data_IF_252813974456
#
_entry.id   IF_252813974456
#
_cell.length_a   1.000
_cell.length_b   1.000
_cell.length_c   1.000
_cell.angle_alpha   90.00
_cell.angle_beta   90.00
_cell.angle_gamma   90.00
#
_symmetry.space_group_name_H-M   'P 1'
#
loop_
_entity.id
_entity.type
_entity.pdbx_description
1 polymer ?
#
# COMPACT_ATOMS: atom_id res chain seq x y z
N UNK A 1 -22.07 9.52 -1.45
CA UNK A 1 -20.96 9.99 -2.07
C UNK A 1 -20.05 9.24 -0.58
N UNK A 2 -18.96 8.19 -1.07
CA UNK A 2 -18.01 7.46 -0.42
C UNK A 2 -16.96 8.72 0.09
N UNK A 3 -16.17 8.44 1.29
CA UNK A 3 -14.95 9.28 1.21
C UNK A 3 -13.64 8.82 0.03
N UNK A 4 -13.68 7.68 0.12
CA UNK A 4 -12.48 7.21 -1.04
C UNK A 4 -13.03 7.52 -2.64
N UNK A 5 -14.22 7.89 -2.75
CA UNK A 5 -14.85 8.76 -4.17
C UNK A 5 -14.86 10.07 -4.06
N UNK A 6 -13.89 10.88 -3.05
CA UNK A 6 -13.99 12.12 -2.90
C UNK A 6 -12.27 12.30 -3.31
N UNK A 7 -11.55 11.26 -2.71
CA UNK A 7 -10.29 11.04 -2.91
C UNK A 7 -9.33 11.03 -4.73
N UNK A 8 -11.11 10.66 -5.20
CA UNK A 8 -10.73 10.33 -6.79
C UNK A 8 -10.94 11.94 -7.40
N UNK A 9 -12.34 12.61 -6.91
CA UNK A 9 -12.23 13.60 -7.71
C UNK A 9 -11.72 14.71 -7.61
N UNK A 10 -10.96 14.79 -6.01
CA UNK A 10 -9.79 15.73 -5.82
C UNK A 10 -8.39 15.55 -6.85
N UNK A 11 -8.51 14.29 -7.68
CA UNK A 11 -7.12 14.02 -8.63
C UNK A 11 -7.76 14.37 -9.79
N UNK A 12 -9.08 13.98 -10.09
CA UNK A 12 -9.93 13.79 -11.24
C UNK A 12 -10.89 14.33 -11.46
N UNK A 13 -11.30 15.69 -11.20
CA UNK A 13 -12.52 16.38 -10.78
C UNK A 13 -13.92 16.57 -12.09
N UNK A 14 -13.04 16.53 -12.89
CA UNK A 14 -14.13 16.04 -14.25
C UNK A 14 -14.36 14.91 -14.34
N UNK A 15 -14.19 14.23 -14.09
CA UNK A 15 -15.06 12.44 -13.07
C UNK A 15 -16.45 12.99 -12.37
N UNK A 16 -16.67 14.04 -11.88
CA UNK A 16 -17.87 14.30 -11.18
C UNK A 16 -19.16 14.86 -11.87
N UNK A 17 -19.13 15.03 -13.11
CA UNK A 17 -19.79 15.53 -13.66
C UNK A 17 -20.70 13.71 -14.51
N UNK A 18 -19.83 12.88 -14.34
CA UNK A 18 -19.96 11.46 -14.95
C UNK A 18 -19.98 10.44 -13.83
N UNK A 19 -20.64 10.44 -12.08
CA UNK A 19 -20.58 9.88 -11.50
C UNK A 19 -21.80 9.06 -12.18
N UNK A 20 -23.27 9.69 -12.43
CA UNK A 20 -24.55 9.08 -12.41
C UNK A 20 -24.67 8.38 -13.48
N UNK A 21 -23.67 8.20 -14.25
CA UNK A 21 -23.42 7.65 -15.98
C UNK A 21 -24.19 6.08 -16.44
N UNK A 22 -23.69 5.78 -14.92
CA UNK A 22 -23.96 4.18 -14.97
C UNK A 22 -25.55 3.85 -14.53
N UNK A 23 -26.56 4.80 -14.32
CA UNK A 23 -27.91 4.47 -13.94
C UNK A 23 -28.45 4.47 -15.60
N UNK A 24 -27.71 5.11 -16.48
CA UNK A 24 -28.60 4.88 -17.99
C UNK A 24 -27.32 4.33 -18.95
N UNK A 25 -27.66 2.65 -18.85
CA UNK A 25 -27.24 2.69 -19.91
C UNK A 25 -26.24 2.79 -21.12
N UNK A 26 -27.15 3.45 -21.84
CA UNK A 26 -27.21 3.82 -23.33
C UNK A 26 -26.23 4.75 -23.45
N UNK A 27 -25.97 6.10 -22.41
CA UNK A 27 -25.05 7.04 -21.75
C UNK A 27 -23.56 6.30 -21.99
N UNK A 28 -23.68 5.34 -21.53
CA UNK A 28 -21.88 4.63 -20.68
C UNK A 28 -21.06 4.77 -21.79
N UNK A 29 -20.91 4.84 -23.43
CA UNK A 29 -20.11 5.34 -23.88
C UNK A 29 -20.10 6.31 -24.82
N UNK A 30 -20.67 7.44 -24.35
CA UNK A 30 -20.92 8.63 -24.60
C UNK A 30 -19.90 9.36 -23.65
N UNK A 31 -20.04 8.89 -22.40
CA UNK A 31 -19.25 9.08 -21.16
C UNK A 31 -18.04 8.81 -21.52
N UNK A 32 -17.76 7.33 -21.69
CA UNK A 32 -16.59 7.02 -21.40
C UNK A 32 -15.46 7.54 -22.49
N UNK A 33 -16.07 7.64 -23.74
CA UNK A 33 -15.20 7.94 -24.95
C UNK A 33 -14.00 9.13 -24.84
N UNK A 34 -14.36 10.48 -24.10
CA UNK A 34 -13.34 11.43 -23.68
C UNK A 34 -12.22 11.13 -23.43
N UNK A 35 -12.27 9.44 -21.97
CA UNK A 35 -11.51 8.80 -20.99
C UNK A 35 -10.36 8.41 -21.26
N UNK A 36 -9.06 8.81 -20.93
CA UNK A 36 -8.35 7.78 -21.27
C UNK A 36 -8.22 6.61 -20.27
N UNK A 37 -7.52 5.68 -20.45
CA UNK A 37 -7.45 3.94 -19.87
C UNK A 37 -7.19 4.07 -18.17
N UNK A 38 -6.78 5.21 -17.95
CA UNK A 38 -6.49 5.60 -16.57
C UNK A 38 -7.81 6.08 -15.29
N UNK A 39 -7.89 7.20 -16.54
CA UNK A 39 -9.35 8.11 -15.71
C UNK A 39 -11.16 7.11 -15.92
N UNK A 40 -10.83 5.95 -17.08
CA UNK A 40 -11.63 5.16 -17.19
C UNK A 40 -11.92 4.28 -15.99
N UNK A 41 -10.68 3.63 -15.87
CA UNK A 41 -10.09 2.82 -14.67
C UNK A 41 -10.96 3.81 -13.25
N UNK A 42 -10.38 4.77 -13.25
CA UNK A 42 -10.47 5.28 -12.03
C UNK A 42 -12.29 5.64 -11.64
N UNK A 43 -12.47 5.92 -12.91
CA UNK A 43 -14.42 6.17 -13.30
C UNK A 43 -15.03 4.73 -12.44
N UNK A 44 -14.54 3.67 -13.09
CA UNK A 44 -15.41 2.34 -12.67
C UNK A 44 -14.90 2.15 -11.57
N UNK A 45 -13.85 2.52 -11.02
CA UNK A 45 -13.38 2.21 -9.44
C UNK A 45 -14.91 3.06 -8.54
N UNK A 46 -14.62 4.45 -9.15
CA UNK A 46 -15.88 5.31 -7.92
C UNK A 46 -17.22 4.66 -8.50
N UNK A 47 -17.45 3.94 -9.19
CA UNK A 47 -18.50 3.57 -9.68
C UNK A 47 -18.83 2.18 -8.76
N UNK A 48 -18.33 1.41 -8.75
CA UNK A 48 -17.83 0.11 -8.01
C UNK A 48 -18.38 0.88 -6.38
N UNK A 49 -17.09 1.58 -6.07
CA UNK A 49 -17.46 2.21 -4.35
C UNK A 49 -18.48 2.89 -3.76
N UNK A 50 -19.38 3.54 -4.72
CA UNK A 50 -20.88 4.13 -4.72
C UNK A 50 -22.27 2.75 -4.60
N UNK A 51 -21.94 2.14 -6.32
CA UNK A 51 -22.78 0.94 -5.68
C UNK A 51 -21.63 0.01 -5.86
N UNK A 52 -21.43 -0.85 -5.29
CA UNK A 52 -20.98 -2.16 -4.86
C UNK A 52 -22.02 -3.48 -5.06
N UNK A 53 -23.23 -3.49 -4.79
CA UNK A 53 -23.86 -4.37 -4.49
C UNK A 53 -24.57 -4.64 -6.60
N UNK A 54 -24.60 -3.40 -7.29
CA UNK A 54 -25.01 -3.71 -8.84
C UNK A 54 -23.43 -3.29 -9.69
N UNK A 55 -22.75 -2.62 -9.39
CA UNK A 55 -21.35 -2.24 -10.35
C UNK A 55 -20.22 -3.47 -10.00
N UNK A 56 -20.03 -3.92 -10.62
CA UNK A 56 -18.73 -4.39 -10.76
C UNK A 56 -17.17 -4.04 -10.90
N UNK A 57 -16.22 -4.16 -9.75
CA UNK A 57 -14.90 -3.83 -10.72
C UNK A 57 -14.01 -5.46 -10.99
N UNK A 58 -13.26 -4.99 -12.05
CA UNK A 58 -12.36 -6.02 -12.35
C UNK A 58 -11.02 -5.40 -12.09
N UNK A 59 -10.26 -6.75 -11.47
CA UNK A 59 -8.66 -6.16 -10.72
C UNK A 59 -8.05 -6.08 -11.81
N UNK A 60 -8.18 -7.02 -12.89
CA UNK A 60 -7.18 -6.79 -14.34
C UNK A 60 -7.07 -5.37 -14.96
N UNK A 61 -7.87 -4.21 -14.32
CA UNK A 61 -7.54 -3.24 -15.02
C UNK A 61 -6.65 -1.98 -14.76
N UNK A 62 -6.47 -2.98 -13.25
CA UNK A 62 -5.06 -2.04 -12.24
C UNK A 62 -4.22 -2.69 -13.27
N UNK A 63 -3.96 -4.25 -13.43
CA UNK A 63 -2.43 -4.36 -14.13
C UNK A 63 -2.39 -3.77 -15.78
N UNK A 64 -3.55 -3.84 -16.53
CA UNK A 64 -2.96 -3.50 -17.40
C UNK A 64 -3.41 -1.91 -17.87
N UNK A 65 -4.25 -0.96 -16.81
CA UNK A 65 -4.11 0.50 -17.91
C UNK A 65 -3.52 1.21 -16.75
N UNK A 66 -2.85 0.85 -15.23
CA UNK A 66 -2.41 1.52 -14.43
C UNK A 66 -1.22 1.16 -14.58
N UNK A 67 0.04 1.99 -14.28
CA UNK A 67 1.35 2.12 -13.81
C UNK A 67 2.07 3.08 -12.72
N UNK A 68 3.06 2.50 -11.61
CA UNK A 68 3.56 3.01 -10.99
C UNK A 68 2.74 3.73 -9.81
N UNK A 69 2.90 5.03 -9.50
CA UNK A 69 2.26 6.53 -8.89
C UNK A 69 0.26 5.74 -9.30
N UNK A 70 -0.31 5.79 -10.36
CA UNK A 70 -1.75 5.73 -10.65
C UNK A 70 -1.92 4.21 -9.89
N UNK A 71 -1.30 2.81 -10.17
CA UNK A 71 -1.17 1.33 -9.54
C UNK A 71 -1.50 1.87 -7.66
N UNK A 72 -0.31 2.83 -7.08
CA UNK A 72 -0.17 2.38 -5.81
C UNK A 72 -1.27 3.17 -5.55
N UNK A 73 -2.27 4.34 -6.12
CA UNK A 73 -2.97 5.18 -5.64
C UNK A 73 -4.27 4.43 -5.42
N UNK A 74 -4.61 3.34 -6.69
CA UNK A 74 -5.67 2.85 -6.66
C UNK A 74 -5.50 1.87 -5.57
N UNK A 75 -4.71 0.97 -5.32
CA UNK A 75 -4.41 0.07 -4.50
C UNK A 75 -4.75 0.61 -2.99
N UNK A 76 -4.29 1.70 -2.51
CA UNK A 76 -4.02 2.67 -0.82
C UNK A 76 -5.93 3.37 -1.08
N UNK A 77 -6.53 3.96 -2.32
CA UNK A 77 -7.78 3.65 -2.92
C UNK A 77 -8.89 2.42 -2.15
N UNK A 78 -8.50 1.40 -2.73
CA UNK A 78 -9.23 -0.05 -2.54
C UNK A 78 -9.10 -0.36 -1.08
N UNK A 79 -8.20 -0.34 -0.10
CA UNK A 79 -7.60 0.29 1.09
C UNK A 79 -8.47 0.52 1.80
N UNK A 80 -8.45 2.06 1.71
CA UNK A 80 -9.09 2.73 2.02
C UNK A 80 -10.73 2.62 2.53
N UNK A 81 -11.13 2.63 1.41
CA UNK A 81 -12.46 2.17 0.96
C UNK A 81 -13.06 0.66 2.27
N UNK A 82 -12.46 -0.11 2.16
CA UNK A 82 -12.54 -1.31 2.64
C UNK A 82 -12.59 -0.97 4.57
N UNK A 83 -11.61 0.41 4.51
CA UNK A 83 -11.87 0.25 5.85
C UNK A 83 -12.59 1.63 6.47
N UNK A 84 -12.48 2.79 5.19
CA UNK A 84 -13.15 3.90 6.06
C UNK A 84 -14.51 4.16 5.71
N UNK A 85 -15.29 3.66 4.58
CA UNK A 85 -16.43 3.80 4.19
C UNK A 85 -16.99 2.48 4.17
N UNK A 86 -16.97 1.13 4.18
CA UNK A 86 -17.59 0.07 4.68
C UNK A 86 -16.82 -0.48 5.74
N UNK A 87 -16.24 -0.37 6.86
CA UNK A 87 -15.55 -0.71 8.25
C UNK A 87 -15.38 -2.07 7.76
N UNK A 88 -15.02 -2.96 6.86
CA UNK A 88 -14.96 -4.30 6.69
C UNK A 88 -13.59 -4.58 6.92
N UNK A 89 -12.41 -4.19 6.85
CA UNK A 89 -11.50 -4.09 7.31
C UNK A 89 -11.11 -3.36 8.85
N UNK A 90 -11.06 -4.43 9.47
CA UNK A 90 -11.66 -4.10 11.63
C UNK A 90 -10.13 -3.56 11.98
N UNK A 91 -9.12 -4.49 11.38
CA UNK A 91 -7.41 -4.25 12.24
C UNK A 91 -6.78 -3.99 11.63
N UNK A 92 -6.64 -2.75 10.58
CA UNK A 92 -5.97 -2.58 9.71
C UNK A 92 -4.39 -2.89 9.87
N UNK A 93 -3.58 -3.78 9.78
CA UNK A 93 -2.41 -4.11 9.05
C UNK A 93 -1.44 -3.76 8.17
N UNK A 94 -2.11 -3.26 6.95
CA UNK A 94 -1.97 -3.30 5.78
C UNK A 94 -1.02 -2.01 5.73
N UNK A 95 -0.04 -1.51 5.65
CA UNK A 95 0.62 -0.20 5.39
C UNK A 95 1.61 -0.61 3.93
N UNK A 96 1.41 0.18 2.86
CA UNK A 96 2.25 0.18 1.83
C UNK A 96 3.78 1.03 2.18
N UNK A 97 4.70 0.00 2.50
CA UNK A 97 6.68 0.32 2.57
C UNK A 97 6.45 1.07 0.84
N UNK A 98 6.45 2.34 0.82
CA UNK A 98 7.04 3.21 -0.45
C UNK A 98 8.86 2.81 -0.82
N UNK A 99 9.01 2.85 -2.11
CA UNK A 99 10.39 3.21 -1.86
C UNK A 99 11.02 4.73 -1.74
N UNK A 100 11.90 4.31 -1.23
CA UNK A 100 12.21 5.72 -0.11
C UNK A 100 11.84 5.75 1.09
N UNK A 101 10.75 4.98 2.03
CA UNK A 101 10.63 4.53 2.92
C UNK A 101 11.71 3.77 3.81
N UNK A 102 12.75 4.70 5.07
CA UNK A 102 13.81 3.87 5.04
C UNK A 102 13.61 2.69 6.25
N UNK A 103 12.78 1.97 5.65
CA UNK A 103 12.16 0.92 6.55
C UNK A 103 12.89 -0.66 5.93
N UNK A 104 13.80 -1.21 6.79
CA UNK A 104 14.59 -2.56 6.16
C UNK A 104 13.98 -3.83 7.11
N UNK A 105 13.33 -4.95 6.05
CA UNK A 105 12.86 -6.12 6.31
C UNK A 105 14.21 -6.84 7.16
N UNK A 106 13.70 -8.25 8.12
CA UNK A 106 14.30 -8.71 8.55
C UNK A 106 15.96 -9.17 7.97
N UNK A 107 15.77 -9.56 6.45
CA UNK A 107 17.14 -10.22 5.20
C UNK A 107 17.78 -8.94 5.01
N UNK A 108 17.03 -7.74 5.14
CA UNK A 108 17.69 -6.71 4.71
C UNK A 108 18.82 -5.96 6.00
N UNK A 109 17.98 -6.01 7.14
CA UNK A 109 18.50 -6.13 8.42
C UNK A 109 19.59 -6.78 8.82
N UNK A 110 19.59 -8.43 8.49
CA UNK A 110 20.71 -8.92 8.58
C UNK A 110 22.07 -8.56 7.48
N UNK A 111 21.40 -8.69 6.40
CA UNK A 111 22.67 -7.63 5.63
C UNK A 111 23.14 -7.05 5.76
N UNK A 112 22.69 -5.62 5.87
CA UNK A 112 23.17 -4.13 6.76
C UNK A 112 24.32 -4.59 7.63
N UNK A 113 24.02 -5.57 8.73
CA UNK A 113 25.18 -6.15 9.23
C UNK A 113 26.06 -6.61 9.35
N UNK A 114 25.81 -7.43 7.99
CA UNK A 114 27.17 -8.30 7.65
C UNK A 114 28.06 -7.36 6.62
N UNK A 115 27.27 -6.27 6.15
CA UNK A 115 27.86 -5.25 4.92
C UNK A 115 29.14 -4.63 6.19
N UNK A 116 28.61 -4.11 7.30
CA UNK A 116 29.32 -3.83 8.29
C UNK A 116 29.69 -4.67 9.04
N UNK A 117 30.50 -5.31 8.85
CA UNK A 117 31.81 -6.61 9.42
C UNK A 117 30.65 -7.21 10.93
N UNK A 118 29.84 -7.23 10.93
CA UNK A 118 28.96 -8.12 12.09
C UNK A 118 28.64 -9.21 11.10
N UNK A 119 29.36 -10.25 12.12
CA UNK A 119 28.44 -11.78 12.08
C UNK A 119 26.96 -12.48 12.21
N UNK A 120 26.50 -11.97 11.55
CA UNK A 120 25.11 -11.90 11.77
C UNK A 120 24.24 -12.89 10.53
N UNK A 121 24.28 -14.07 10.18
CA UNK A 121 23.13 -14.16 9.20
C UNK A 121 21.84 -14.41 9.29
N UNK A 122 20.56 -14.54 8.58
CA UNK A 122 19.56 -14.12 8.75
C UNK A 122 18.81 -15.45 9.80
N UNK A 123 19.12 -16.66 9.89
CA UNK A 123 18.90 -17.46 10.94
C UNK A 123 19.38 -17.13 12.46
N UNK A 124 20.53 -16.62 12.47
CA UNK A 124 21.17 -15.85 13.99
C UNK A 124 20.29 -14.50 14.29
N UNK A 125 20.23 -13.76 13.04
CA UNK A 125 19.50 -12.44 13.50
C UNK A 125 17.42 -13.24 14.19
N UNK A 126 16.99 -14.17 13.57
CA UNK A 126 16.25 -14.62 13.72
C UNK A 126 15.83 -15.39 15.32
N UNK A 127 16.45 -15.91 15.88
CA UNK A 127 17.41 -16.84 16.69
C UNK A 127 17.14 -15.23 18.12
N UNK A 128 18.34 -14.46 17.92
CA UNK A 128 18.31 -13.31 18.72
C UNK A 128 16.75 -12.77 18.66
N UNK A 129 16.67 -12.06 17.77
CA UNK A 129 14.47 -11.53 17.87
C UNK A 129 13.55 -12.56 18.72
N UNK A 130 13.60 -13.47 18.64
CA UNK A 130 13.18 -14.39 19.49
C UNK A 130 13.57 -14.86 21.26
N UNK A 131 14.40 -13.92 21.40
CA UNK A 131 15.36 -14.11 22.24
C UNK A 131 15.22 -12.94 22.97
N UNK A 132 14.86 -11.43 22.65
CA UNK A 132 14.06 -10.54 22.75
C UNK A 132 15.97 -9.46 22.51
N UNK A 133 17.22 -10.13 21.74
CA UNK A 133 18.32 -9.55 21.97
C UNK A 133 18.26 -8.75 20.41
N UNK A 134 17.41 -8.84 19.89
CA UNK A 134 17.39 -7.31 18.87
C UNK A 134 16.19 -6.81 19.10
N UNK A 135 15.97 -5.26 18.68
CA UNK A 135 15.26 -4.18 18.91
C UNK A 135 13.99 -4.92 18.09
N UNK A 136 12.75 -4.33 18.67
CA UNK A 136 11.56 -4.90 18.45
C UNK A 136 11.01 -4.04 17.14
N UNK A 137 10.44 -4.94 15.91
CA UNK A 137 10.18 -3.97 14.87
C UNK A 137 9.83 -2.75 15.26
N UNK A 138 9.96 -1.75 14.28
CA UNK A 138 9.57 -0.53 14.06
C UNK A 138 7.69 -0.57 13.94
N UNK A 139 7.61 -1.07 12.75
CA UNK A 139 6.56 -1.45 11.88
C UNK A 139 6.41 -2.70 11.82
N UNK A 140 4.94 -3.52 12.11
CA UNK A 140 4.55 -4.97 11.23
C UNK A 140 3.64 -5.23 10.63
N UNK A 141 4.21 -5.20 8.97
CA UNK A 141 3.49 -5.52 7.80
C UNK A 141 2.83 -7.14 7.78
N UNK A 142 1.92 -7.36 7.34
CA UNK A 142 1.36 -8.89 7.19
C UNK A 142 2.29 -9.81 7.97
N UNK A 143 2.01 -10.02 9.02
CA UNK A 143 2.90 -10.40 9.90
C UNK A 143 4.44 -10.18 10.09
N UNK A 144 4.74 -9.32 9.06
CA UNK A 144 6.66 -9.27 9.13
C UNK A 144 7.44 -8.22 9.54
N UNK A 145 7.76 -8.39 10.82
CA UNK A 145 8.57 -6.70 10.88
C UNK A 145 9.70 -5.88 10.33
N UNK A 146 9.60 -5.05 10.23
CA UNK A 146 10.53 -3.94 9.61
C UNK A 146 10.75 -2.83 10.38
N UNK A 147 12.56 -2.32 10.21
CA UNK A 147 12.87 -1.19 11.30
C UNK A 147 13.51 -0.72 10.55
N UNK A 148 13.59 0.58 11.26
CA UNK A 148 13.74 2.16 10.33
C UNK A 148 15.62 1.81 10.30
N UNK A 149 16.09 2.43 9.35
CA UNK A 149 17.34 2.69 8.85
C UNK A 149 18.13 2.78 10.27
N UNK A 150 17.36 3.78 10.78
CA UNK A 150 18.07 4.76 12.13
C UNK A 150 18.33 3.74 13.39
N UNK A 151 16.94 2.28 13.17
CA UNK A 151 17.18 1.52 14.42
C UNK A 151 18.01 0.66 13.79
N UNK A 152 18.08 0.40 13.02
CA UNK A 152 19.24 -0.61 12.52
C UNK A 152 20.58 -0.28 12.69
N UNK A 153 21.31 0.89 12.66
CA UNK A 153 22.20 1.66 12.73
C UNK A 153 22.54 1.77 13.69
N UNK A 154 21.45 2.32 14.79
CA UNK A 154 21.88 2.14 16.65
C UNK A 154 22.40 1.05 16.62
N UNK A 155 21.38 -0.11 16.56
CA UNK A 155 21.86 -1.96 16.81
C UNK A 155 22.94 -2.19 16.59
N UNK A 156 23.48 -1.64 15.18
CA UNK A 156 25.08 -1.65 14.94
C UNK A 156 25.89 -1.61 15.39
N UNK A 157 25.73 -0.28 15.99
CA UNK A 157 26.97 0.17 16.68
C UNK A 157 27.26 -0.09 18.16
N UNK A 158 25.68 -0.36 18.81
CA UNK A 158 25.78 -0.93 20.12
C UNK A 158 26.44 -2.50 19.81
N UNK A 159 26.51 -3.15 18.82
CA UNK A 159 26.78 -4.44 19.00
C UNK A 159 28.55 -4.44 18.20
N UNK A 160 29.07 -3.69 17.93
CA UNK A 160 30.19 -2.95 17.27
C UNK A 160 30.87 -2.89 19.10
N UNK A 161 30.23 -2.14 19.85
CA UNK A 161 30.96 -1.63 20.93
C UNK A 161 31.01 -2.47 22.00
N UNK A 162 30.19 -3.74 21.78
CA UNK A 162 30.29 -4.98 23.04
C UNK A 162 31.12 -6.00 22.40
N UNK A 163 31.52 -5.93 21.17
CA UNK A 163 32.52 -7.03 20.07
C UNK A 163 33.86 -6.50 20.51
N UNK A 164 34.02 -5.77 20.22
CA UNK A 164 35.29 -4.75 20.46
C UNK A 164 35.57 -4.21 21.51
#
# INVERSE_FOLDING_TARGET
>A
MKKATKHILDKFPMLEGKLEAYQNRDSIKDVMEPLNDVEETFLKLVWFFENPEDESFHLGWLYRDLDDDWLEFALELIAFYFREDTYLIKNPSFSLIREGDDYLNQTQFAGYLVENRLKYDRVKLNVYMKRGKIPKPDIKLSGQGYWSKSTVERFCEQEKERLF
#
